data_IF_038066467911
#
_entry.id   IF_038066467911
#
_cell.length_a   1.000
_cell.length_b   1.000
_cell.length_c   1.000
_cell.angle_alpha   90.00
_cell.angle_beta   90.00
_cell.angle_gamma   90.00
#
_symmetry.space_group_name_H-M   'P 1'
#
loop_
_entity.id
_entity.type
_entity.pdbx_description
1 polymer ?
#
# COMPACT_ATOMS: atom_id res chain seq x y z
N UNK A 1 19.61 0.10 69.77
CA UNK A 1 18.55 -0.37 68.96
C UNK A 1 18.68 0.55 68.02
N UNK A 2 19.47 0.62 66.81
CA UNK A 2 19.83 1.61 65.60
C UNK A 2 19.92 0.83 64.77
N UNK A 3 19.16 -0.37 63.97
CA UNK A 3 19.39 -1.17 62.94
C UNK A 3 18.21 -1.11 62.54
N UNK A 4 17.07 -1.17 62.32
CA UNK A 4 16.05 -1.14 61.64
C UNK A 4 15.36 0.33 60.98
N UNK A 5 16.06 1.37 61.31
CA UNK A 5 15.41 2.39 60.51
C UNK A 5 15.55 2.63 59.09
N UNK A 6 17.41 2.44 59.07
CA UNK A 6 18.43 2.58 58.20
C UNK A 6 17.60 1.66 56.06
N UNK A 7 17.37 0.41 57.34
CA UNK A 7 16.88 -0.78 55.69
C UNK A 7 15.29 -0.39 54.90
N UNK A 8 14.39 0.50 55.94
CA UNK A 8 13.12 0.73 55.27
C UNK A 8 13.43 2.37 54.35
N UNK A 9 14.44 2.84 54.62
CA UNK A 9 14.74 3.89 53.52
C UNK A 9 15.91 3.63 52.69
N UNK A 10 16.36 2.52 52.43
CA UNK A 10 16.85 1.84 51.75
C UNK A 10 16.40 0.78 50.32
N UNK A 11 14.84 0.36 51.52
CA UNK A 11 14.23 -0.40 50.31
C UNK A 11 13.04 0.79 49.83
N UNK A 12 12.82 1.54 50.62
CA UNK A 12 12.10 2.80 49.65
C UNK A 12 12.17 4.00 48.57
N UNK A 13 13.80 3.95 48.83
CA UNK A 13 14.55 4.70 47.83
C UNK A 13 14.73 3.59 46.41
N UNK A 14 14.90 2.39 46.71
CA UNK A 14 14.97 1.52 45.65
C UNK A 14 13.64 1.18 44.70
N UNK A 15 12.32 1.11 45.45
CA UNK A 15 10.70 1.29 44.99
C UNK A 15 10.69 2.37 43.98
N UNK A 16 11.29 3.55 44.58
CA UNK A 16 10.73 5.01 44.17
C UNK A 16 11.66 5.05 43.01
N UNK A 17 13.29 4.86 42.63
CA UNK A 17 14.32 4.88 41.22
C UNK A 17 13.33 3.78 40.40
N UNK A 18 13.06 2.39 41.19
CA UNK A 18 12.26 1.11 40.03
C UNK A 18 10.39 2.11 39.19
N UNK A 19 10.13 2.76 40.19
CA UNK A 19 8.38 3.57 39.88
C UNK A 19 8.93 4.59 38.81
N UNK A 20 9.73 5.64 39.44
CA UNK A 20 10.80 6.24 37.99
C UNK A 20 10.89 5.82 36.84
N UNK A 21 11.85 4.71 36.66
CA UNK A 21 12.05 4.12 35.66
C UNK A 21 11.05 2.91 34.72
N UNK A 22 9.63 2.75 35.95
CA UNK A 22 8.63 2.34 34.83
C UNK A 22 8.01 3.89 34.38
N UNK A 23 8.01 4.21 34.99
CA UNK A 23 7.13 5.92 34.52
C UNK A 23 7.64 6.26 33.60
N UNK A 24 8.98 6.49 33.21
CA UNK A 24 10.09 6.80 32.33
C UNK A 24 9.95 6.20 30.90
N UNK A 25 9.68 4.67 31.19
CA UNK A 25 9.61 3.28 29.89
C UNK A 25 8.37 3.51 29.29
N UNK A 26 7.31 3.95 30.59
CA UNK A 26 5.98 4.02 29.55
C UNK A 26 5.31 5.55 29.12
N UNK A 27 5.98 6.83 29.79
CA UNK A 27 5.75 8.06 29.47
C UNK A 27 6.45 8.33 28.37
N UNK A 28 7.78 8.02 28.98
CA UNK A 28 8.89 8.40 27.77
C UNK A 28 8.55 9.06 26.20
N UNK A 29 8.21 7.80 25.74
CA UNK A 29 7.53 7.26 24.69
C UNK A 29 6.56 8.14 24.14
N UNK A 30 5.89 8.35 25.13
CA UNK A 30 4.29 9.75 25.05
C UNK A 30 4.68 11.13 24.77
N UNK A 31 5.67 10.98 25.66
CA UNK A 31 6.15 12.58 26.06
C UNK A 31 7.07 13.13 24.80
N UNK A 32 7.92 12.38 24.16
CA UNK A 32 8.93 12.72 22.95
C UNK A 32 7.83 12.90 21.98
N UNK A 33 6.78 12.30 21.59
CA UNK A 33 5.92 12.18 20.54
C UNK A 33 5.12 13.55 20.64
N UNK A 34 5.34 14.27 21.54
CA UNK A 34 4.57 15.53 21.99
C UNK A 34 5.78 16.59 22.02
N UNK A 35 6.70 16.85 22.28
CA UNK A 35 7.82 17.50 21.97
C UNK A 35 8.10 17.94 20.23
N UNK A 36 8.11 16.69 19.38
CA UNK A 36 8.73 16.97 17.90
C UNK A 36 7.89 17.36 17.18
N UNK A 37 6.87 17.87 16.97
CA UNK A 37 5.56 18.57 16.56
C UNK A 37 5.03 17.56 15.60
N UNK A 38 4.19 17.68 14.86
CA UNK A 38 3.13 16.93 13.89
C UNK A 38 3.61 16.44 12.86
N UNK A 39 5.26 16.93 12.18
CA UNK A 39 6.09 16.47 11.17
C UNK A 39 6.73 15.13 12.02
N UNK A 40 7.26 14.99 13.03
CA UNK A 40 8.25 14.01 13.53
C UNK A 40 7.18 12.85 13.66
N UNK A 41 6.12 13.05 14.19
CA UNK A 41 4.97 11.76 14.60
C UNK A 41 4.58 11.18 13.15
N UNK A 42 4.36 11.84 12.66
CA UNK A 42 4.19 11.33 11.32
C UNK A 42 5.03 10.82 10.20
N UNK A 43 6.44 11.14 10.46
CA UNK A 43 7.19 10.48 9.94
C UNK A 43 8.00 9.12 10.53
N UNK A 44 7.52 9.45 11.97
CA UNK A 44 7.98 8.28 12.96
C UNK A 44 6.83 7.01 12.47
N UNK A 45 5.24 7.70 12.22
CA UNK A 45 4.33 6.59 11.92
C UNK A 45 5.12 5.80 10.45
N UNK A 46 5.79 6.71 9.59
CA UNK A 46 6.09 5.89 8.29
C UNK A 46 7.14 4.68 8.38
N UNK A 47 8.07 5.49 9.38
CA UNK A 47 9.47 4.83 9.69
C UNK A 47 9.04 3.43 10.17
N UNK A 48 8.14 2.90 11.45
CA UNK A 48 7.91 2.38 12.30
C UNK A 48 6.99 1.63 10.74
N UNK A 49 6.21 2.20 10.15
CA UNK A 49 5.56 0.72 8.80
C UNK A 49 7.02 0.47 8.37
N UNK A 50 7.82 0.68 7.89
CA UNK A 50 9.05 0.28 7.09
C UNK A 50 9.57 -0.83 7.84
N UNK A 51 9.94 -0.62 9.12
CA UNK A 51 10.51 -1.65 10.31
C UNK A 51 9.79 -2.73 10.31
N UNK A 52 8.45 -2.39 10.28
CA UNK A 52 7.40 -3.74 10.83
C UNK A 52 7.29 -4.48 9.87
N UNK A 53 7.06 -4.09 8.53
CA UNK A 53 6.36 -4.39 7.60
C UNK A 53 5.13 -4.13 7.31
N UNK A 54 4.36 -4.50 6.55
CA UNK A 54 2.85 -4.02 6.13
C UNK A 54 1.63 -5.16 5.24
N UNK A 55 0.60 -5.07 5.94
CA UNK A 55 -0.29 -6.02 5.63
C UNK A 55 -1.44 -5.09 4.63
N UNK A 56 -1.84 -4.60 3.57
CA UNK A 56 -2.63 -3.16 3.33
C UNK A 56 -3.59 -4.22 2.57
N UNK A 57 -4.81 -3.79 2.99
CA UNK A 57 -6.03 -4.59 2.59
C UNK A 57 -6.28 -3.70 0.59
N UNK A 58 -6.62 -4.75 -0.34
CA UNK A 58 -6.84 -4.55 -1.05
C UNK A 58 -8.20 -4.27 -2.09
N UNK A 59 -9.27 -3.36 -1.89
CA UNK A 59 -10.38 -3.76 -2.54
C UNK A 59 -10.11 -4.53 -3.80
N UNK A 60 -11.78 -6.10 -4.06
CA UNK A 60 -11.59 -6.86 -4.91
C UNK A 60 -10.45 -7.83 -4.47
N UNK A 61 -9.38 -7.94 -4.05
CA UNK A 61 -8.74 -8.52 -3.58
C UNK A 61 -9.01 -10.31 -2.41
N UNK A 62 -8.75 -11.12 -2.20
CA UNK A 62 -9.20 -12.43 -1.43
C UNK A 62 -7.65 -12.18 -0.05
N UNK A 63 -6.96 -11.78 -0.60
CA UNK A 63 -5.93 -11.56 0.16
C UNK A 63 -5.68 -10.02 0.88
N UNK A 64 -4.94 -9.50 1.55
CA UNK A 64 -4.04 -8.26 1.52
C UNK A 64 -2.58 -8.34 1.10
N UNK A 65 -2.22 -7.40 0.23
CA UNK A 65 -0.82 -6.90 0.16
C UNK A 65 0.10 -7.19 1.25
N UNK A 66 0.89 -8.34 1.09
CA UNK A 66 2.29 -7.93 2.08
C UNK A 66 3.43 -7.97 1.39
N UNK A 67 3.88 -6.99 2.24
CA UNK A 67 5.61 -6.21 2.14
C UNK A 67 6.28 -7.24 2.66
N UNK A 68 7.26 -7.09 1.40
CA UNK A 68 8.29 -7.88 1.88
C UNK A 68 9.43 -6.72 2.02
N UNK A 69 9.72 -6.07 1.40
CA UNK A 69 10.26 -4.68 1.30
C UNK A 69 9.60 -3.86 1.52
N UNK A 70 9.62 -2.72 2.03
CA UNK A 70 9.21 -0.88 2.60
C UNK A 70 9.56 0.10 2.83
N UNK A 71 10.08 1.10 1.73
CA UNK A 71 11.32 2.02 2.65
C UNK A 71 10.39 3.27 1.56
N UNK A 72 10.48 3.87 2.63
CA UNK A 72 10.38 5.82 2.15
C UNK A 72 11.44 6.87 2.04
N UNK A 73 11.71 7.87 0.84
CA UNK A 73 12.75 8.21 0.83
C UNK A 73 12.11 9.61 0.84
N UNK A 74 12.78 10.77 0.88
CA UNK A 74 12.80 12.01 0.43
C UNK A 74 10.96 12.38 0.96
N UNK A 75 10.72 12.13 2.59
CA UNK A 75 9.56 12.42 2.82
C UNK A 75 9.52 13.47 3.24
N UNK A 76 8.03 14.54 2.72
CA UNK A 76 7.61 15.88 2.98
C UNK A 76 6.56 15.88 4.01
N UNK A 77 5.88 17.04 4.88
CA UNK A 77 4.54 16.80 5.24
C UNK A 77 4.29 18.20 5.21
N UNK A 78 3.48 18.49 5.51
CA UNK A 78 2.14 18.95 4.98
C UNK A 78 1.10 19.25 6.00
N UNK A 79 1.02 20.02 6.70
CA UNK A 79 -0.24 20.46 8.22
C UNK A 79 -0.79 21.12 7.39
N UNK A 80 -2.28 20.71 7.43
CA UNK A 80 -3.56 21.88 7.58
C UNK A 80 -3.24 23.07 8.55
N UNK A 81 -4.25 24.07 8.17
CA UNK A 81 -3.92 25.54 9.34
C UNK A 81 -4.48 25.39 10.40
N UNK A 82 -5.44 23.94 10.37
CA UNK A 82 -6.60 23.46 11.53
C UNK A 82 -5.99 22.19 12.33
N UNK A 83 -4.54 22.25 12.15
CA UNK A 83 -3.71 21.09 12.42
C UNK A 83 -4.25 19.68 12.91
N UNK A 84 -5.41 19.49 12.09
CA UNK A 84 -6.53 18.14 12.16
C UNK A 84 -5.95 17.37 11.40
N UNK A 85 -5.31 17.96 9.88
CA UNK A 85 -5.08 17.16 8.71
C UNK A 85 -3.80 17.18 8.67
N UNK A 86 -3.24 16.64 7.73
CA UNK A 86 -1.64 16.47 7.00
C UNK A 86 -1.65 15.75 5.96
N UNK A 87 -1.10 16.02 5.71
CA UNK A 87 -0.58 15.01 3.77
C UNK A 87 1.24 14.86 4.00
N UNK A 88 1.74 13.57 3.78
CA UNK A 88 3.12 13.27 3.42
C UNK A 88 3.48 12.93 2.06
N UNK A 89 3.92 13.62 1.42
CA UNK A 89 5.15 13.24 -0.07
C UNK A 89 5.76 12.51 0.42
N UNK A 90 6.00 11.25 -0.44
CA UNK A 90 7.45 10.47 -0.02
C UNK A 90 7.66 9.81 -1.29
N UNK A 91 8.70 8.73 -1.66
CA UNK A 91 9.40 8.40 -2.59
C UNK A 91 9.04 6.92 -1.97
N UNK A 92 7.86 5.93 -2.35
CA UNK A 92 8.11 4.72 -1.84
C UNK A 92 8.90 3.72 -2.58
N UNK A 93 9.21 2.47 -2.37
CA UNK A 93 9.97 1.41 -3.13
C UNK A 93 9.45 0.40 -2.23
N UNK A 94 8.59 -0.21 -2.71
CA UNK A 94 7.77 -1.54 -2.56
C UNK A 94 8.40 -2.77 -2.90
N UNK A 95 8.36 -3.89 -2.42
CA UNK A 95 8.17 -5.26 -2.54
C UNK A 95 7.35 -6.39 -1.99
N UNK A 96 6.29 -6.89 -2.35
CA UNK A 96 5.58 -7.44 -2.03
C UNK A 96 4.89 -8.64 -2.75
N UNK A 97 3.83 -9.56 -1.95
CA UNK A 97 3.05 -10.14 -3.14
C UNK A 97 1.47 -9.88 -2.51
N UNK A 98 0.40 -10.19 -3.65
CA UNK A 98 -1.02 -10.55 -3.50
C UNK A 98 -1.38 -11.78 -3.44
N UNK A 99 -1.14 -12.19 -2.40
CA UNK A 99 -1.43 -13.95 -2.79
C UNK A 99 0.13 -14.53 -3.58
N UNK A 100 0.14 -15.17 -4.56
CA UNK A 100 0.80 -15.34 -5.11
C UNK A 100 1.42 -14.64 -6.45
N UNK A 101 0.86 -13.73 -6.38
CA UNK A 101 1.45 -12.34 -7.56
C UNK A 101 2.12 -11.63 -6.98
N UNK A 102 3.56 -11.48 -7.34
CA UNK A 102 4.46 -11.09 -7.07
C UNK A 102 4.46 -8.95 -7.67
N UNK A 103 4.13 -8.01 -6.29
CA UNK A 103 4.00 -6.81 -6.97
C UNK A 103 5.23 -6.07 -6.36
N UNK A 104 5.92 -5.57 -7.03
CA UNK A 104 6.84 -4.35 -7.17
C UNK A 104 6.48 -3.02 -7.56
N UNK A 105 6.97 -1.84 -6.61
CA UNK A 105 6.84 -0.90 -7.17
C UNK A 105 7.68 0.44 -6.59
N UNK A 106 8.09 1.66 -7.58
CA UNK A 106 8.87 2.47 -6.89
C UNK A 106 8.07 3.78 -7.48
N UNK A 107 8.07 4.65 -6.79
CA UNK A 107 7.39 6.18 -7.11
C UNK A 107 6.76 6.80 -5.90
N UNK A 108 6.38 8.47 -6.36
CA UNK A 108 5.63 8.99 -5.72
C UNK A 108 4.16 8.63 -4.70
N UNK A 109 4.39 8.20 -3.29
CA UNK A 109 3.28 7.89 -2.81
C UNK A 109 2.71 9.73 -1.74
N UNK A 110 1.32 9.93 -1.66
CA UNK A 110 0.44 10.55 -0.97
C UNK A 110 -0.21 10.46 -0.12
N UNK A 111 0.06 9.98 1.18
CA UNK A 111 -0.36 9.30 2.62
C UNK A 111 -1.23 10.86 3.53
N UNK A 112 -2.38 10.55 3.17
CA UNK A 112 -3.41 11.74 4.54
C UNK A 112 -3.30 11.04 5.59
N UNK A 113 -3.11 12.07 6.37
CA UNK A 113 -3.02 11.93 8.17
C UNK A 113 -4.16 12.98 8.50
N UNK A 114 -4.72 11.85 9.31
CA UNK A 114 -6.00 12.96 10.58
C UNK A 114 -5.18 12.55 11.96
N UNK A 115 -5.62 13.51 12.89
CA UNK A 115 -5.17 13.48 14.83
C UNK A 115 -6.50 12.93 14.67
N UNK A 116 -6.12 11.68 15.36
CA UNK A 116 -7.27 11.15 16.29
C UNK A 116 -6.73 10.52 17.32
N UNK A 117 -7.58 10.90 18.52
CA UNK A 117 -7.21 10.49 19.95
C UNK A 117 -5.46 11.33 20.18
N UNK A 118 -5.08 12.37 19.89
CA UNK A 118 -4.02 12.89 20.23
C UNK A 118 -2.86 12.93 19.21
N UNK A 119 -3.04 11.60 18.54
CA UNK A 119 -1.85 11.11 17.29
C UNK A 119 -2.56 10.95 16.05
N UNK A 120 -1.22 11.19 15.05
CA UNK A 120 -1.36 11.44 13.65
C UNK A 120 -1.66 10.27 13.26
N UNK A 121 -2.81 9.79 12.46
CA UNK A 121 -2.89 8.28 12.03
C UNK A 121 -3.61 8.18 10.36
N UNK A 122 -2.75 7.34 9.43
CA UNK A 122 -2.80 7.60 7.79
C UNK A 122 -4.40 7.04 7.74
N UNK A 123 -4.94 8.21 7.04
CA UNK A 123 -6.52 8.05 6.78
C UNK A 123 -7.18 6.81 6.38
N UNK A 124 -6.29 5.69 5.23
CA UNK A 124 -6.89 4.97 4.76
C UNK A 124 -5.90 3.78 5.24
N UNK A 125 -4.51 4.01 4.34
CA UNK A 125 -3.54 3.35 4.87
C UNK A 125 -1.96 4.17 4.91
N UNK A 126 -0.92 3.40 4.85
CA UNK A 126 -0.12 3.78 4.62
C UNK A 126 0.81 3.83 3.35
N UNK A 127 0.21 3.91 2.58
CA UNK A 127 0.29 3.30 1.26
C UNK A 127 -1.03 3.57 -0.12
N UNK A 128 -1.48 4.34 -0.08
CA UNK A 128 -2.94 4.50 0.10
C UNK A 128 -3.25 4.47 -1.99
N UNK A 129 -1.75 5.19 -2.52
CA UNK A 129 -1.59 5.14 -4.21
C UNK A 129 -1.42 3.42 -4.60
N UNK A 130 -0.27 3.04 -3.86
CA UNK A 130 -0.12 1.64 -4.32
C UNK A 130 -0.91 0.57 -4.34
N UNK A 131 -2.34 1.10 -2.95
CA UNK A 131 -2.96 -0.30 -2.75
C UNK A 131 -4.12 0.61 -3.68
N UNK A 132 -4.08 1.63 -4.75
CA UNK A 132 -5.26 2.05 -5.30
C UNK A 132 -4.78 1.57 -7.04
N UNK A 133 -3.35 1.45 -6.99
CA UNK A 133 -2.93 0.60 -8.30
C UNK A 133 -3.47 -0.84 -8.13
N UNK A 134 -2.91 -1.35 -7.49
CA UNK A 134 -3.27 -3.12 -7.43
C UNK A 134 -4.70 -3.15 -7.44
N UNK A 135 -5.45 -2.92 -6.61
CA UNK A 135 -6.73 -2.97 -6.66
C UNK A 135 -7.34 -2.33 -8.34
N UNK A 136 -6.86 -1.36 -9.08
CA UNK A 136 -7.30 -1.53 -10.51
C UNK A 136 -6.61 -2.37 -11.30
N UNK A 137 -5.81 -3.34 -11.02
CA UNK A 137 -5.09 -4.27 -11.91
C UNK A 137 -5.76 -5.54 -11.26
N UNK A 138 -6.10 -5.59 -9.87
CA UNK A 138 -6.81 -7.11 -9.62
C UNK A 138 -7.89 -6.95 -10.03
N UNK A 139 -8.96 -5.57 -10.11
CA UNK A 139 -10.59 -6.24 -10.97
C UNK A 139 -10.57 -5.81 -12.64
N UNK A 140 -9.25 -5.75 -13.09
CA UNK A 140 -8.86 -5.49 -14.53
C UNK A 140 -8.15 -7.52 -14.66
N UNK A 141 -8.17 -8.16 -13.61
CA UNK A 141 -7.37 -9.49 -14.15
C UNK A 141 -9.08 -10.64 -13.02
N UNK A 142 -9.45 -10.18 -12.16
CA UNK A 142 -10.67 -10.64 -12.01
C UNK A 142 -11.45 -10.42 -12.89
N UNK A 143 -12.20 -9.21 -13.70
CA UNK A 143 -12.77 -9.23 -15.06
C UNK A 143 -12.38 -10.22 -16.34
N UNK A 144 -11.36 -10.13 -16.92
CA UNK A 144 -10.40 -11.06 -17.86
C UNK A 144 -10.82 -12.58 -17.27
N UNK A 145 -10.34 -13.27 -16.10
CA UNK A 145 -10.94 -14.34 -15.48
C UNK A 145 -12.38 -14.62 -15.54
N UNK A 146 -13.14 -13.95 -15.24
CA UNK A 146 -14.56 -14.06 -14.86
C UNK A 146 -15.57 -14.13 -16.48
N UNK A 147 -14.48 -13.00 -17.27
CA UNK A 147 -15.62 -12.97 -19.10
C UNK A 147 -16.26 -12.29 -18.87
N UNK A 148 -16.14 -11.42 -17.96
CA UNK A 148 -17.02 -9.95 -17.68
C UNK A 148 -16.46 -8.64 -18.35
N UNK A 149 -16.80 -8.31 -20.16
CA UNK A 149 -16.24 -7.37 -20.36
C UNK A 149 -17.00 -6.46 -20.23
N UNK A 150 -18.10 -6.04 -19.52
CA UNK A 150 -18.63 -5.23 -18.98
C UNK A 150 -17.54 -4.46 -17.91
N UNK A 151 -17.30 -5.21 -16.73
CA UNK A 151 -16.55 -4.93 -15.57
C UNK A 151 -15.42 -4.31 -16.32
N UNK A 152 -14.57 -4.61 -17.30
CA UNK A 152 -13.59 -3.95 -18.10
C UNK A 152 -13.97 -3.09 -18.10
N UNK A 153 -14.71 -2.44 -19.04
CA UNK A 153 -14.91 -1.22 -19.77
C UNK A 153 -15.41 0.22 -18.95
N UNK A 154 -15.66 -0.30 -17.79
CA UNK A 154 -15.49 0.27 -16.21
C UNK A 154 -14.24 0.75 -15.78
N UNK A 155 -13.26 0.03 -15.93
CA UNK A 155 -11.92 0.22 -15.62
C UNK A 155 -11.28 1.34 -17.02
N UNK A 156 -11.56 2.00 -17.77
CA UNK A 156 -11.25 2.82 -19.08
C UNK A 156 -11.63 4.27 -18.20
N UNK A 157 -10.44 4.97 -18.40
CA UNK A 157 -10.24 6.16 -17.91
C UNK A 157 -11.28 6.66 -18.99
N UNK A 158 -11.31 8.57 -19.10
CA UNK A 158 -11.86 8.99 -19.63
C UNK A 158 -10.74 8.98 -21.31
N UNK A 159 -12.17 9.23 -22.15
CA UNK A 159 -11.26 9.51 -23.90
C UNK A 159 -11.64 8.03 -24.38
N UNK A 160 -11.39 6.96 -24.06
CA UNK A 160 -11.28 5.54 -24.57
C UNK A 160 -12.30 4.57 -23.85
N UNK A 161 -11.57 3.31 -24.30
CA UNK A 161 -12.87 2.24 -23.59
C UNK A 161 -10.92 1.59 -22.57
N UNK A 162 -10.17 2.66 -22.73
CA UNK A 162 -8.82 1.95 -22.49
C UNK A 162 -8.20 0.67 -22.67
N UNK A 163 -8.55 0.04 -23.96
CA UNK A 163 -7.98 -0.61 -24.23
C UNK A 163 -8.98 -2.41 -23.41
N UNK A 164 -9.65 -2.03 -23.05
CA UNK A 164 -10.83 -3.12 -22.68
C UNK A 164 -11.17 -4.33 -23.83
N UNK A 165 -11.68 -3.63 -25.45
CA UNK A 165 -11.98 -4.35 -26.63
C UNK A 165 -10.84 -5.28 -26.97
N UNK A 166 -9.38 -4.56 -26.88
CA UNK A 166 -8.29 -5.43 -26.77
C UNK A 166 -8.16 -6.43 -26.20
N UNK A 167 -7.89 -6.33 -25.05
CA UNK A 167 -7.84 -7.15 -23.88
C UNK A 167 -9.01 -8.40 -23.63
N UNK A 168 -9.97 -8.12 -23.80
CA UNK A 168 -11.10 -8.79 -24.21
C UNK A 168 -11.06 -9.91 -25.61
N UNK A 169 -10.63 -9.31 -26.65
CA UNK A 169 -10.55 -9.85 -27.97
C UNK A 169 -9.16 -11.29 -27.52
N UNK A 170 -8.35 -10.74 -26.29
CA UNK A 170 -7.18 -11.66 -26.43
C UNK A 170 -7.56 -13.40 -25.56
N UNK A 171 -8.90 -13.11 -24.42
CA UNK A 171 -8.86 -13.89 -24.00
C UNK A 171 -10.66 -14.74 -24.38
N UNK A 172 -10.75 -13.47 -24.58
CA UNK A 172 -12.71 -14.19 -25.12
C UNK A 172 -12.71 -15.69 -26.02
N UNK A 173 -11.80 -15.68 -27.12
CA UNK A 173 -11.77 -16.99 -27.75
C UNK A 173 -11.69 -18.72 -27.42
N UNK A 174 -10.71 -18.08 -25.82
CA UNK A 174 -10.62 -19.21 -25.10
C UNK A 174 -11.57 -20.10 -24.29
N UNK A 175 -11.88 -21.21 -24.45
CA UNK A 175 -12.88 -22.06 -23.22
C UNK A 175 -11.34 -22.21 -22.42
N UNK A 176 -12.17 -23.01 -21.29
CA UNK A 176 -11.54 -23.28 -20.07
C UNK A 176 -10.08 -22.32 -19.75
N UNK A 177 -10.45 -21.08 -20.18
CA UNK A 177 -9.10 -20.03 -19.79
C UNK A 177 -8.89 -19.74 -18.53
N UNK A 178 -7.52 -19.62 -18.44
CA UNK A 178 -7.15 -19.45 -17.15
C UNK A 178 -5.89 -18.16 -17.33
N UNK A 179 -6.07 -17.51 -16.44
CA UNK A 179 -5.05 -15.88 -16.52
C UNK A 179 -4.38 -16.17 -15.21
N UNK A 180 -3.45 -16.04 -15.53
CA UNK A 180 -2.05 -16.47 -13.87
C UNK A 180 -1.63 -15.17 -13.92
N UNK A 181 -1.52 -14.13 -13.49
CA UNK A 181 -0.66 -13.05 -13.46
C UNK A 181 0.40 -13.63 -12.22
N UNK A 182 1.81 -13.24 -13.06
CA UNK A 182 2.86 -13.80 -11.89
C UNK A 182 3.58 -12.57 -11.20
N UNK A 183 3.64 -11.60 -12.06
CA UNK A 183 4.16 -10.26 -11.23
C UNK A 183 3.78 -8.71 -11.56
N UNK A 184 3.70 -8.16 -11.43
CA UNK A 184 3.40 -6.60 -11.84
C UNK A 184 4.71 -5.42 -11.18
N UNK A 185 5.01 -4.85 -12.01
CA UNK A 185 6.22 -3.90 -11.76
C UNK A 185 5.76 -2.32 -12.04
N UNK A 186 5.57 -1.79 -11.22
CA UNK A 186 4.59 -0.74 -11.29
C UNK A 186 5.98 0.54 -10.84
N UNK A 187 5.94 1.60 -11.80
CA UNK A 187 6.81 2.91 -11.56
C UNK A 187 5.52 4.05 -11.48
N UNK A 188 5.32 4.61 -10.15
CA UNK A 188 4.32 5.37 -9.84
C UNK A 188 4.69 6.86 -10.27
N UNK A 189 4.46 7.77 -10.99
CA UNK A 189 4.56 8.90 -10.74
C UNK A 189 3.36 10.03 -9.96
N UNK A 190 3.61 11.09 -10.90
CA UNK A 190 2.44 12.01 -9.92
C UNK A 190 1.15 11.80 -10.65
N UNK A 191 0.59 11.78 -11.58
CA UNK A 191 -0.77 11.11 -11.84
C UNK A 191 -1.09 10.26 -12.67
N UNK A 192 0.02 9.36 -13.34
CA UNK A 192 0.22 8.45 -14.17
C UNK A 192 1.03 7.40 -13.77
N UNK A 193 0.36 5.71 -14.00
CA UNK A 193 1.37 4.74 -13.73
C UNK A 193 2.08 4.10 -14.55
N UNK A 194 2.96 3.10 -15.18
CA UNK A 194 3.21 2.14 -16.16
C UNK A 194 3.46 1.08 -15.55
N UNK A 195 3.08 0.06 -15.98
CA UNK A 195 3.09 -1.05 -15.19
C UNK A 195 3.44 -2.19 -16.09
N UNK A 196 4.54 -3.11 -15.65
CA UNK A 196 5.11 -4.21 -16.84
C UNK A 196 4.27 -5.44 -15.75
N UNK A 197 3.38 -6.17 -16.62
CA UNK A 197 2.56 -7.46 -16.20
C UNK A 197 3.19 -8.50 -16.80
N UNK A 198 3.58 -9.48 -16.18
CA UNK A 198 3.98 -10.62 -16.60
C UNK A 198 2.81 -11.81 -16.17
N UNK A 199 2.73 -12.38 -17.39
CA UNK A 199 1.54 -13.18 -17.02
C UNK A 199 1.90 -14.76 -17.45
N UNK A 200 1.11 -15.38 -17.35
CA UNK A 200 0.61 -17.10 -18.12
C UNK A 200 -0.75 -16.92 -18.73
N UNK A 201 -1.21 -17.25 -19.65
CA UNK A 201 -2.41 -17.65 -20.30
C UNK A 201 -2.90 -18.90 -20.79
N UNK A 202 -3.20 -19.97 -19.85
CA UNK A 202 -3.82 -20.98 -20.52
C UNK A 202 -5.27 -21.19 -20.85
N UNK A 203 -5.48 -21.85 -22.07
CA UNK A 203 -7.15 -22.33 -22.72
C UNK A 203 -7.03 -23.23 -23.52
N UNK A 204 -8.23 -23.35 -24.51
CA UNK A 204 -8.57 -23.73 -25.30
C UNK A 204 -8.85 -23.49 -26.32
N UNK A 205 -8.25 -22.97 -27.60
CA UNK A 205 -8.54 -22.97 -28.80
C UNK A 205 -9.73 -24.02 -29.57
N UNK A 206 -10.69 -23.71 -30.71
CA UNK A 206 -10.79 -25.37 -30.94
C UNK A 206 -10.08 -26.10 -32.29
N UNK A 207 -8.82 -25.23 -32.41
CA UNK A 207 -8.19 -25.97 -33.06
C UNK A 207 -6.40 -26.55 -32.36
N UNK A 208 -6.59 -25.52 -31.47
CA UNK A 208 -5.53 -26.19 -30.47
C UNK A 208 -5.41 -25.74 -28.67
N UNK A 209 -4.91 -26.06 -28.14
CA UNK A 209 -4.55 -25.81 -26.49
C UNK A 209 -3.76 -24.65 -26.74
N UNK A 210 -3.86 -23.17 -25.61
CA UNK A 210 -3.14 -22.15 -25.57
C UNK A 210 -2.04 -22.31 -24.10
N UNK A 211 -1.23 -22.28 -24.26
CA UNK A 211 -0.33 -22.13 -23.10
C UNK A 211 0.96 -21.05 -23.28
N UNK A 212 1.22 -19.43 -23.22
CA UNK A 212 1.29 -18.22 -23.60
C UNK A 212 2.05 -17.54 -22.21
N UNK A 213 3.08 -17.30 -21.88
CA UNK A 213 3.84 -16.44 -21.18
C UNK A 213 4.43 -15.06 -22.14
N UNK A 214 4.00 -14.05 -21.20
CA UNK A 214 4.84 -13.08 -21.36
C UNK A 214 4.75 -11.74 -20.84
N UNK A 215 4.87 -10.97 -21.33
CA UNK A 215 5.30 -9.38 -20.75
C UNK A 215 4.02 -8.45 -21.56
N UNK A 216 3.21 -7.64 -20.41
CA UNK A 216 2.47 -6.30 -21.35
C UNK A 216 2.81 -5.56 -20.79
N UNK A 217 3.02 -3.62 -21.37
CA UNK A 217 2.79 -2.64 -20.47
C UNK A 217 1.61 -2.37 -20.41
N UNK A 218 1.14 -1.96 -19.44
CA UNK A 218 -0.28 -1.23 -19.08
C UNK A 218 0.18 0.26 -18.46
N UNK A 219 -0.56 1.01 -18.76
CA UNK A 219 -1.03 2.52 -18.51
C UNK A 219 -1.79 2.59 -17.26
N UNK A 220 -2.27 3.24 -16.32
CA UNK A 220 -3.39 3.85 -15.36
C UNK A 220 -2.72 5.51 -15.11
N UNK A 221 -3.91 5.64 -15.38
CA UNK A 221 -3.80 7.22 -15.30
C UNK A 221 -4.85 7.63 -13.43
N UNK A 222 -4.13 8.70 -13.18
CA UNK A 222 -5.20 8.68 -11.70
C UNK A 222 -6.48 10.10 -11.65
N UNK A 223 -7.49 9.22 -11.42
CA UNK A 223 -8.88 9.76 -11.50
C UNK A 223 -9.43 10.19 -9.72
N UNK A 224 -9.30 10.63 -9.30
CA UNK A 224 -9.49 11.26 -7.93
C UNK A 224 -8.53 10.15 -6.71
N UNK A 225 -9.42 9.61 -6.11
CA UNK A 225 -8.69 8.49 -5.39
C UNK A 225 -8.36 7.31 -5.97
N UNK A 226 -8.65 6.92 -7.11
CA UNK A 226 -8.48 5.58 -8.05
C UNK A 226 -7.64 5.53 -8.84
N UNK A 227 -6.85 4.57 -9.69
CA UNK A 227 -6.30 4.59 -11.20
C UNK A 227 -7.57 4.10 -12.29
N UNK A 228 -7.80 4.68 -13.35
CA UNK A 228 -8.07 3.78 -14.16
C UNK A 228 -7.02 4.13 -15.29
N UNK A 229 -7.57 2.65 -16.62
CA UNK A 229 -6.47 2.38 -17.50
C UNK A 229 -6.58 3.28 -18.82
N UNK A 230 -5.26 4.26 -19.29
CA UNK A 230 -5.18 4.65 -20.26
C UNK A 230 -6.01 4.40 -21.64
N UNK A 231 -5.97 5.38 -22.75
CA UNK A 231 -6.53 4.63 -23.78
C UNK A 231 -5.37 3.52 -24.53
N UNK A 232 -5.83 2.29 -25.02
CA UNK A 232 -4.81 1.54 -25.76
C UNK A 232 -4.07 0.86 -25.33
N UNK A 233 -3.75 1.09 -23.50
CA UNK A 233 -2.70 0.15 -23.10
C UNK A 233 -3.54 -0.28 -21.42
N UNK A 234 -4.65 -1.51 -21.71
CA UNK A 234 -4.78 -2.20 -21.06
C UNK A 234 -4.74 -3.94 -21.30
#
# INVERSE_FOLDING_TARGET
MRRSEDWGRLGGIGIAVLAAACVLLFLGSRLLGAAAGPEAEIITTLKQAEHDGVSLPVPGAQAPLVSRKLQYARISVSVAPDGQRAEAFATLDFEGALGATTVSTAGVEAVAFTRASGRWKPTSSVAPRLVAVVAALEARRQALAQGRPEALSRLAGPGGDGGAGRAWAEVAPLSKRRLTVQAWYARLERDEVTVTEHYRLEGDLPARPVDTRGERPLLLVREGDQFLFSPGLM
#
